data_IF_093932765356
#
_entry.id   IF_093932765356
#
_cell.length_a   1.000
_cell.length_b   1.000
_cell.length_c   1.000
_cell.angle_alpha   90.00
_cell.angle_beta   90.00
_cell.angle_gamma   90.00
#
_symmetry.space_group_name_H-M   'P 1'
#
loop_
_entity.id
_entity.type
_entity.pdbx_description
1 polymer ?
#
# COMPACT_ATOMS: atom_id res chain seq x y z
N UNK A 1 -8.16 34.87 -7.16
CA UNK A 1 -8.73 33.29 -7.04
C UNK A 1 -7.41 31.73 -6.67
N UNK A 2 -8.05 31.91 -5.23
CA UNK A 2 -6.90 30.87 -4.84
C UNK A 2 -7.22 29.43 -5.26
N UNK A 3 -6.24 29.04 -6.19
CA UNK A 3 -6.66 27.26 -6.39
C UNK A 3 -5.82 26.64 -4.87
N UNK A 4 -7.03 26.17 -4.35
CA UNK A 4 -7.48 25.15 -3.35
C UNK A 4 -6.23 23.45 -3.59
N UNK A 5 -5.82 23.18 -2.59
CA UNK A 5 -4.10 22.51 -2.93
C UNK A 5 -5.24 21.14 -3.21
N UNK A 6 -5.01 20.67 -4.61
CA UNK A 6 -4.79 19.27 -5.18
C UNK A 6 -3.55 18.84 -4.96
N UNK A 7 -3.82 17.66 -4.02
CA UNK A 7 -2.76 16.72 -3.30
C UNK A 7 -1.83 17.01 -2.42
N UNK A 8 -1.85 16.93 -1.04
CA UNK A 8 -0.86 16.54 -0.14
C UNK A 8 -1.25 16.01 0.52
N UNK A 9 -1.38 14.30 0.62
CA UNK A 9 -1.67 13.53 1.26
C UNK A 9 -0.64 12.21 1.47
N UNK A 10 -0.22 12.42 0.03
CA UNK A 10 1.02 11.87 0.12
C UNK A 10 2.04 11.93 1.26
N UNK A 11 2.78 11.95 2.33
CA UNK A 11 3.37 11.98 2.98
C UNK A 11 4.73 12.00 2.45
N UNK A 12 5.35 10.63 1.50
CA UNK A 12 6.35 10.00 1.02
C UNK A 12 6.36 9.11 -0.02
N UNK A 13 7.34 9.32 -0.63
CA UNK A 13 7.37 7.78 -1.47
C UNK A 13 8.98 7.78 -1.72
N UNK A 14 9.48 6.35 -1.83
CA UNK A 14 10.36 6.21 -2.00
C UNK A 14 10.71 4.62 -2.86
N UNK A 15 11.32 4.61 -3.78
CA UNK A 15 12.13 3.43 -4.01
C UNK A 15 13.11 2.40 -3.62
N UNK A 16 12.70 1.27 -3.27
CA UNK A 16 13.84 0.59 -2.75
C UNK A 16 14.00 -0.30 -3.81
N UNK A 17 15.54 -0.62 -4.21
CA UNK A 17 16.06 -1.05 -4.98
C UNK A 17 15.97 -2.56 -4.72
N UNK A 18 15.43 -3.79 -5.98
CA UNK A 18 15.47 -4.89 -6.35
C UNK A 18 17.29 -5.28 -6.40
N UNK A 19 17.14 -6.81 -6.72
CA UNK A 19 18.64 -7.50 -7.40
C UNK A 19 18.57 -6.23 -8.95
N UNK A 20 20.10 -6.52 -9.08
CA UNK A 20 20.42 -5.44 -10.15
C UNK A 20 19.46 -5.90 -11.38
N UNK A 21 19.10 -4.83 -12.13
CA UNK A 21 18.27 -4.95 -13.36
C UNK A 21 16.66 -5.67 -13.14
N UNK A 22 16.30 -5.81 -11.87
CA UNK A 22 14.86 -5.90 -11.39
C UNK A 22 14.10 -4.88 -11.17
N UNK A 23 13.10 -4.62 -11.19
CA UNK A 23 12.17 -3.30 -10.93
C UNK A 23 11.87 -3.62 -9.13
N UNK A 24 11.91 -2.04 -9.13
CA UNK A 24 11.88 -1.81 -7.48
C UNK A 24 11.09 -2.08 -6.74
N UNK A 25 10.57 -1.94 -5.55
CA UNK A 25 9.69 -2.17 -4.72
C UNK A 25 9.43 -0.44 -4.40
N UNK A 26 8.21 -0.15 -4.63
CA UNK A 26 7.66 1.69 -4.70
C UNK A 26 7.05 1.18 -3.38
N UNK A 27 7.50 2.01 -2.61
CA UNK A 27 7.12 2.40 -1.09
C UNK A 27 5.93 3.62 -0.96
N UNK A 28 5.05 4.01 -0.30
CA UNK A 28 4.30 4.77 -0.51
C UNK A 28 3.18 5.14 0.85
N UNK A 29 3.36 6.29 1.64
CA UNK A 29 2.81 6.85 2.78
C UNK A 29 1.80 7.95 2.53
N UNK A 30 0.92 7.39 2.51
CA UNK A 30 -0.46 8.53 3.03
C UNK A 30 -1.02 8.77 4.37
N UNK A 31 -1.28 9.93 4.57
CA UNK A 31 -1.45 10.50 6.12
C UNK A 31 -2.89 11.42 5.83
N UNK A 32 -3.86 10.69 6.14
CA UNK A 32 -5.06 11.42 6.65
C UNK A 32 -5.42 11.95 7.85
N UNK A 33 -5.90 12.96 7.69
CA UNK A 33 -6.28 13.32 9.25
C UNK A 33 -7.51 12.72 10.08
N UNK A 34 -8.28 12.93 11.19
CA UNK A 34 -9.09 12.08 11.43
C UNK A 34 -10.65 12.27 10.96
N UNK A 35 -11.05 11.57 10.41
CA UNK A 35 -12.65 10.88 9.78
C UNK A 35 -12.28 11.17 8.36
N UNK A 36 -10.50 11.23 7.55
CA UNK A 36 -10.46 11.08 6.28
C UNK A 36 -9.81 9.79 6.19
N UNK A 37 -9.86 9.77 4.75
CA UNK A 37 -9.27 8.40 3.94
C UNK A 37 -9.81 7.02 3.83
N UNK A 38 -11.44 6.99 4.47
CA UNK A 38 -12.10 5.97 4.43
C UNK A 38 -11.42 4.97 5.88
N UNK A 39 -12.56 3.73 5.87
CA UNK A 39 -12.38 2.85 6.96
C UNK A 39 -11.59 1.94 6.14
N UNK A 40 -10.66 1.29 7.37
CA UNK A 40 -9.96 0.14 6.98
C UNK A 40 -10.33 -0.80 6.07
N UNK A 41 -11.64 -0.86 6.23
CA UNK A 41 -12.38 -2.41 5.66
C UNK A 41 -12.48 -2.24 3.90
N UNK A 42 -13.11 -0.84 3.94
CA UNK A 42 -12.84 0.30 2.59
C UNK A 42 -11.91 -0.04 1.47
N UNK A 43 -11.21 0.74 2.51
CA UNK A 43 -9.79 0.56 1.62
C UNK A 43 -8.97 -1.25 1.58
N UNK A 44 -9.21 -2.08 2.12
CA UNK A 44 -8.72 -3.39 2.23
C UNK A 44 -9.45 -3.84 0.60
N UNK A 45 -10.56 -3.52 0.55
CA UNK A 45 -11.47 -4.33 -0.81
C UNK A 45 -11.58 -3.24 -1.68
N UNK A 46 -11.15 -1.90 -1.93
CA UNK A 46 -10.60 -1.25 -3.18
C UNK A 46 -9.12 -2.00 -3.70
N UNK A 47 -8.51 -2.14 -2.41
CA UNK A 47 -6.87 -2.98 -3.30
C UNK A 47 -7.14 -4.43 -3.14
N UNK A 48 -7.73 -4.74 -3.10
CA UNK A 48 -8.17 -6.37 -3.36
C UNK A 48 -8.85 -6.35 -5.00
N UNK A 49 -9.66 -4.93 -5.52
CA UNK A 49 -10.35 -4.81 -6.41
C UNK A 49 -9.47 -4.45 -7.66
N UNK A 50 -8.23 -4.11 -7.22
CA UNK A 50 -6.90 -3.94 -8.34
C UNK A 50 -6.07 -4.80 -8.72
N UNK A 51 -6.20 -5.94 -7.69
CA UNK A 51 -5.52 -7.35 -8.14
C UNK A 51 -7.01 -8.63 -8.97
N UNK A 52 -6.09 -9.17 -9.75
CA UNK A 52 -6.95 -10.46 -10.25
C UNK A 52 -5.88 -11.96 -10.47
N UNK A 53 -6.21 -13.06 -10.78
CA UNK A 53 -5.71 -14.04 -10.77
C UNK A 53 -5.55 -14.15 -12.11
N UNK A 54 -4.53 -14.97 -12.69
CA UNK A 54 -4.21 -15.13 -13.77
C UNK A 54 -5.26 -15.28 -14.91
N UNK A 55 -6.55 -15.89 -14.14
CA UNK A 55 -7.67 -15.95 -15.11
C UNK A 55 -8.88 -14.59 -15.23
N UNK A 56 -8.07 -14.05 -14.56
CA UNK A 56 -9.30 -12.81 -14.40
C UNK A 56 -10.51 -12.54 -13.39
N UNK A 57 -9.70 -13.54 -12.15
CA UNK A 57 -10.91 -13.74 -10.99
C UNK A 57 -10.32 -12.85 -10.09
N UNK A 58 -10.84 -12.78 -8.78
CA UNK A 58 -10.58 -12.65 -7.30
C UNK A 58 -9.42 -12.95 -7.02
N UNK A 59 -8.12 -12.53 -5.98
CA UNK A 59 -7.57 -12.92 -5.69
C UNK A 59 -7.60 -13.20 -3.97
N UNK A 60 -7.10 -14.41 -3.46
CA UNK A 60 -6.90 -14.11 -1.87
C UNK A 60 -6.44 -12.51 -1.52
N UNK A 61 -6.47 -13.00 0.13
CA UNK A 61 -6.31 -11.17 0.70
C UNK A 61 -5.76 -12.31 2.04
N UNK A 62 -4.51 -11.63 2.08
CA UNK A 62 -4.49 -12.38 3.76
C UNK A 62 -3.95 -10.60 4.56
N UNK A 63 -5.12 -10.76 5.28
CA UNK A 63 -5.46 -10.01 6.51
C UNK A 63 -4.76 -10.25 7.74
N UNK A 64 -3.97 -9.76 9.01
CA UNK A 64 -2.88 -9.82 9.95
C UNK A 64 -3.73 -8.62 10.32
N UNK A 65 -3.90 -8.71 11.78
CA UNK A 65 -4.03 -7.82 13.02
C UNK A 65 -3.28 -7.64 13.54
N UNK A 66 -2.65 -6.08 14.29
CA UNK A 66 -1.63 -6.18 15.34
C UNK A 66 -1.84 -5.45 16.45
N UNK A 67 -1.15 -4.86 17.51
CA UNK A 67 -1.05 -4.07 18.07
C UNK A 67 0.17 -3.28 18.17
N UNK A 68 0.54 -2.00 17.94
CA UNK A 68 1.64 -1.47 17.94
C UNK A 68 1.80 -0.53 19.02
N UNK A 69 2.70 -0.27 20.07
CA UNK A 69 2.52 1.00 20.76
C UNK A 69 1.00 1.34 21.12
N UNK A 70 0.49 0.62 21.26
CA UNK A 70 -1.31 0.84 21.44
C UNK A 70 -2.17 1.39 20.51
N UNK A 71 -1.13 1.46 19.01
CA UNK A 71 -1.90 1.49 18.32
C UNK A 71 -2.55 0.99 17.31
N UNK A 72 -3.69 0.42 17.06
CA UNK A 72 -4.36 -1.25 16.04
C UNK A 72 -3.61 -0.20 14.29
N UNK A 73 -3.06 -1.89 14.13
CA UNK A 73 -2.64 -1.92 12.95
C UNK A 73 -3.61 -3.24 12.20
N UNK A 74 -3.32 -2.80 10.80
CA UNK A 74 -4.44 -3.59 10.10
C UNK A 74 -3.08 -4.17 8.98
N UNK A 75 -2.64 -5.45 8.45
CA UNK A 75 -1.62 -5.34 7.02
C UNK A 75 -2.36 -6.06 6.40
N UNK A 76 -2.27 -5.58 5.00
CA UNK A 76 -3.52 -6.57 4.24
C UNK A 76 -2.04 -7.00 2.85
N UNK A 77 -2.18 -8.38 2.53
CA UNK A 77 -1.38 -8.44 1.49
C UNK A 77 -2.12 -9.39 0.31
N UNK A 78 -1.66 -8.37 -0.78
CA UNK A 78 -2.33 -8.81 -2.30
C UNK A 78 -1.09 -9.43 -3.27
N UNK A 79 -1.48 -10.57 -3.97
CA UNK A 79 -0.51 -10.70 -5.32
C UNK A 79 -1.79 -11.34 -6.53
N UNK A 80 -1.23 -11.10 -7.26
CA UNK A 80 -1.48 -11.28 -8.67
C UNK A 80 -1.27 -10.13 -9.67
N UNK A 81 -1.88 -10.46 -11.05
CA UNK A 81 -2.38 -9.03 -11.92
C UNK A 81 -3.10 -7.97 -11.01
N UNK A 82 -1.67 -7.21 -11.10
CA UNK A 82 -2.38 -5.40 -10.88
C UNK A 82 -2.47 -5.21 -12.04
N UNK A 83 -3.84 -4.29 -11.96
CA UNK A 83 -4.46 -3.49 -13.39
C UNK A 83 -4.57 -1.69 -12.99
N UNK A 84 -4.72 -1.70 -11.96
CA UNK A 84 -4.98 0.33 -11.81
C UNK A 84 -4.06 0.61 -10.16
N UNK A 85 -3.18 1.51 -10.99
CA UNK A 85 -2.04 2.30 -10.15
C UNK A 85 -2.09 2.54 -8.54
N UNK A 86 -1.24 2.90 -7.88
CA UNK A 86 -1.33 3.07 -6.46
C UNK A 86 -1.33 4.80 -6.42
N UNK A 87 -2.90 5.21 -6.28
CA UNK A 87 -3.44 6.24 -6.00
C UNK A 87 -4.45 6.56 -7.17
N UNK A 88 -4.89 7.76 -6.74
CA UNK A 88 -5.42 8.71 -7.88
C UNK A 88 -5.18 9.92 -8.79
N UNK A 89 -4.20 8.81 -9.97
CA UNK A 89 -4.09 9.42 -10.84
C UNK A 89 -2.42 8.87 -11.63
N UNK A 90 -2.61 7.53 -11.00
CA UNK A 90 -1.69 7.10 -11.92
C UNK A 90 -2.40 6.92 -13.07
N UNK A 91 -1.85 6.59 -14.66
CA UNK A 91 -2.56 6.30 -15.90
C UNK A 91 -2.67 4.80 -15.57
N UNK A 92 -3.56 4.62 -16.73
CA UNK A 92 -3.67 3.26 -16.55
C UNK A 92 -2.43 2.44 -17.18
N UNK A 93 -1.55 2.11 -16.56
CA UNK A 93 -0.55 1.00 -16.31
C UNK A 93 -0.97 0.03 -17.15
N UNK A 94 -0.13 -0.50 -17.72
CA UNK A 94 -0.66 -1.79 -18.28
C UNK A 94 -0.53 -2.83 -17.54
N UNK A 95 -1.26 -4.10 -17.55
CA UNK A 95 -1.32 -5.00 -16.58
C UNK A 95 -0.16 -5.60 -15.65
N UNK A 96 0.26 -5.61 -14.37
CA UNK A 96 1.29 -6.05 -13.99
C UNK A 96 1.69 -7.43 -13.22
N UNK A 97 1.85 -8.04 -14.07
CA UNK A 97 1.78 -9.79 -13.79
C UNK A 97 2.44 -10.22 -12.38
N UNK A 98 2.26 -10.87 -11.75
CA UNK A 98 3.10 -11.54 -10.35
C UNK A 98 3.88 -10.01 -9.76
N UNK A 99 2.93 -9.25 -9.23
CA UNK A 99 3.10 -8.31 -8.23
C UNK A 99 2.80 -8.41 -6.52
N UNK A 100 2.74 -8.14 -5.96
CA UNK A 100 2.76 -7.93 -4.31
C UNK A 100 2.13 -6.52 -4.21
N UNK A 101 1.22 -6.06 -3.61
CA UNK A 101 1.21 -5.52 -2.48
C UNK A 101 0.41 -5.93 -1.34
N UNK A 102 1.73 -5.20 -0.43
CA UNK A 102 1.45 -5.17 1.32
C UNK A 102 1.48 -3.81 1.75
N UNK A 103 0.07 -3.80 2.30
CA UNK A 103 -1.02 -2.18 3.10
C UNK A 103 -0.68 -2.24 4.15
N UNK A 104 -0.37 -1.45 4.77
CA UNK A 104 -0.83 -1.42 6.70
C UNK A 104 -1.22 -0.25 6.36
N UNK A 105 -2.76 -0.33 7.46
CA UNK A 105 -3.68 0.93 7.99
C UNK A 105 -3.18 0.69 9.34
N UNK A 106 -2.36 2.08 9.88
CA UNK A 106 -2.12 2.49 11.21
C UNK A 106 -2.78 3.33 12.05
N UNK A 107 -3.78 3.36 12.94
CA UNK A 107 -4.53 4.20 13.16
C UNK A 107 -4.46 5.04 14.47
N UNK A 108 -3.87 6.22 13.86
CA UNK A 108 -3.37 7.09 15.27
C UNK A 108 -4.42 8.37 16.11
N UNK A 109 -3.96 8.63 17.33
CA UNK A 109 -5.04 10.03 17.13
C UNK A 109 -4.95 10.90 16.68
N UNK A 110 -4.15 11.55 15.61
CA UNK A 110 -3.78 12.31 14.73
C UNK A 110 -4.05 11.79 13.76
N UNK A 111 -4.77 10.87 13.57
CA UNK A 111 -5.12 10.67 11.83
C UNK A 111 -4.49 8.82 11.39
N UNK A 112 -5.09 8.78 10.15
CA UNK A 112 -4.54 7.29 9.86
C UNK A 112 -3.39 7.17 8.57
N UNK A 113 -2.02 6.30 9.18
CA UNK A 113 -1.00 6.20 8.39
C UNK A 113 -1.40 5.03 7.14
N UNK A 114 -1.74 5.34 5.88
CA UNK A 114 -1.81 3.83 5.03
C UNK A 114 -0.41 4.04 4.10
N UNK A 115 0.12 2.67 4.44
CA UNK A 115 1.48 2.47 4.03
C UNK A 115 0.95 1.80 2.80
N UNK A 116 1.88 1.57 2.15
CA UNK A 116 1.76 1.01 0.79
C UNK A 116 3.56 0.04 0.07
N UNK A 117 3.69 -0.85 0.09
CA UNK A 117 4.67 -1.68 -0.82
C UNK A 117 4.51 -2.34 -1.92
N UNK A 118 4.84 -1.95 -3.09
CA UNK A 118 4.27 -2.56 -4.36
C UNK A 118 5.58 -2.77 -5.07
N UNK A 119 5.11 -4.29 -5.37
CA UNK A 119 6.03 -4.66 -6.54
C UNK A 119 5.95 -5.71 -7.40
N UNK A 120 7.27 -6.30 -8.13
CA UNK A 120 7.32 -7.30 -8.13
C UNK A 120 7.30 -8.50 -7.02
N UNK A 121 6.71 -9.85 -7.12
CA UNK A 121 6.96 -10.98 -6.61
C UNK A 121 8.36 -10.93 -5.51
N UNK A 122 9.11 -11.03 -6.61
CA UNK A 122 10.46 -11.94 -6.14
C UNK A 122 11.03 -10.65 -5.23
N UNK A 123 10.79 -9.12 -5.81
CA UNK A 123 11.98 -8.08 -4.83
C UNK A 123 11.05 -7.90 -3.85
N UNK A 124 9.38 -7.90 -3.90
CA UNK A 124 8.80 -7.75 -2.34
C UNK A 124 8.73 -9.36 -1.50
N UNK A 125 9.24 -10.35 -1.60
CA UNK A 125 9.84 -11.52 -1.27
C UNK A 125 11.24 -11.53 -0.05
N UNK A 126 11.50 -10.55 -0.96
CA UNK A 126 12.65 -9.99 -0.39
C UNK A 126 12.64 -9.49 0.86
N UNK A 127 11.95 -7.57 0.44
CA UNK A 127 11.75 -6.86 0.82
C UNK A 127 10.36 -6.81 2.29
N UNK A 128 10.11 -7.78 2.11
CA UNK A 128 8.45 -7.58 3.43
C UNK A 128 9.19 -7.34 4.07
N UNK A 129 9.84 -7.54 5.18
CA UNK A 129 10.45 -7.36 6.35
C UNK A 129 10.81 -5.97 6.67
N UNK A 130 11.78 -5.26 5.32
CA UNK A 130 11.77 -3.95 5.71
C UNK A 130 10.83 -3.43 5.55
N UNK A 131 9.89 -3.46 4.92
CA UNK A 131 8.67 -2.80 4.30
C UNK A 131 8.08 -2.63 5.89
N UNK A 132 7.36 -3.81 5.96
CA UNK A 132 6.94 -3.94 7.59
C UNK A 132 7.48 -3.34 8.44
N UNK A 133 8.56 -3.32 9.12
CA UNK A 133 9.64 -3.04 9.88
C UNK A 133 9.22 -1.28 9.78
N UNK A 134 9.77 -0.96 8.35
CA UNK A 134 9.81 0.47 8.20
C UNK A 134 8.25 1.42 8.60
N UNK A 135 6.85 0.59 8.15
CA UNK A 135 5.95 0.91 8.13
C UNK A 135 5.49 0.71 10.14
N UNK A 136 6.22 -0.12 11.01
CA UNK A 136 6.21 0.04 12.22
C UNK A 136 6.78 0.92 12.68
N UNK A 137 7.40 1.22 12.16
CA UNK A 137 8.80 2.70 12.59
C UNK A 137 8.07 4.39 12.89
N UNK A 138 7.60 4.14 11.45
CA UNK A 138 6.79 5.48 11.17
C UNK A 138 5.54 6.26 11.93
N UNK A 139 4.78 5.27 13.10
CA UNK A 139 3.89 5.95 14.13
C UNK A 139 4.90 6.13 15.16
N UNK A 140 4.92 7.59 16.01
CA UNK A 140 5.23 7.58 17.12
C UNK A 140 4.87 6.45 17.95
#
# INVERSE_FOLDING_TARGET
>A
MSGTPSSSMRLAEYKVPGAAGSVPVEVVVYFFGPGQGGSPEANLERWKSQFSNPAGGAVPELVAHETVRGMPYTIAEYRGTYARGMGNGSSADAARPDHILMAVVAETPKGTLFFQCFGPSAAMTTQRAACLSFAKGLTP
#
